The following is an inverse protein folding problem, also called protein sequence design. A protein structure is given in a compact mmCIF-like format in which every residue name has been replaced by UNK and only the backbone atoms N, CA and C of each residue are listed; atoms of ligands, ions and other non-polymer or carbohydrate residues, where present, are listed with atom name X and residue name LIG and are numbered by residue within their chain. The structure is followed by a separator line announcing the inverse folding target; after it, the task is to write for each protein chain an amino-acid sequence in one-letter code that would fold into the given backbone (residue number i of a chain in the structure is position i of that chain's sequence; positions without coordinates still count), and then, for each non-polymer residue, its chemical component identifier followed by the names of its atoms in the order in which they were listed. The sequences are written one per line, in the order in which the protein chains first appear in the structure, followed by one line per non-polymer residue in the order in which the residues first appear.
data_IF_224360455853
#
_entry.id   IF_224360455853
#
_cell.length_a   1.000
_cell.length_b   1.000
_cell.length_c   1.000
_cell.angle_alpha   90.00
_cell.angle_beta   90.00
_cell.angle_gamma   90.00
#
_symmetry.space_group_name_H-M   'P 1'
#
loop_
_entity.id
_entity.type
_entity.pdbx_description
1 polymer ?
#
# COMPACT_ATOMS: atom_id res chain seq x y z
N UNK A 1 -0.29 12.58 -6.69
CA UNK A 1 -1.64 12.32 -5.47
C UNK A 1 -1.59 11.57 -4.15
N UNK A 2 -1.63 12.44 -2.95
CA UNK A 2 -0.98 11.38 -1.64
C UNK A 2 -3.23 10.70 -1.45
N UNK A 3 -2.46 9.25 -0.89
CA UNK A 3 -3.68 8.44 -0.81
C UNK A 3 -3.10 7.63 0.67
N UNK A 4 -4.06 7.17 1.36
CA UNK A 4 -3.81 6.38 2.76
C UNK A 4 -4.35 4.64 1.76
N UNK A 5 -3.13 3.86 2.04
CA UNK A 5 -3.58 2.46 2.66
C UNK A 5 -3.41 2.17 3.42
N UNK A 6 -4.68 1.37 4.17
CA UNK A 6 -4.57 0.61 5.48
C UNK A 6 -5.33 -0.38 5.18
N UNK A 7 -5.81 -1.53 4.40
CA UNK A 7 -5.93 -2.58 4.08
C UNK A 7 -4.94 -3.59 3.24
N UNK A 8 -4.90 -4.92 3.62
CA UNK A 8 -4.27 -5.88 3.27
C UNK A 8 -3.02 -6.22 4.04
N UNK A 9 -2.48 -5.21 5.10
CA UNK A 9 -1.63 -5.39 6.70
C UNK A 9 -1.74 -6.93 7.40
N UNK A 10 -0.82 -7.86 7.17
CA UNK A 10 -1.19 -8.65 7.75
C UNK A 10 -0.75 -8.47 9.05
N UNK A 11 -1.06 -9.21 10.25
CA UNK A 11 -0.96 -8.55 11.38
C UNK A 11 0.84 -8.29 12.09
N UNK A 12 1.43 -9.42 11.78
CA UNK A 12 3.07 -9.15 11.82
C UNK A 12 3.09 -7.72 11.00
N UNK A 13 3.30 -7.34 9.80
CA UNK A 13 3.17 -6.18 9.37
C UNK A 13 2.81 -4.62 10.06
N UNK A 14 1.34 -4.70 10.73
CA UNK A 14 0.64 -4.22 11.26
C UNK A 14 2.00 -3.65 12.70
N UNK A 15 2.73 -5.13 13.43
CA UNK A 15 3.69 -4.84 14.77
C UNK A 15 4.56 -4.43 14.05
N UNK A 16 5.24 -4.58 13.14
CA UNK A 16 6.13 -4.09 12.57
C UNK A 16 6.17 -3.05 11.57
N UNK A 17 5.28 -2.15 11.24
CA UNK A 17 5.18 -1.83 9.89
C UNK A 17 6.69 -0.92 8.79
N UNK A 18 6.29 -1.00 7.70
CA UNK A 18 7.18 -0.79 6.64
C UNK A 18 8.11 0.32 7.10
N UNK A 19 9.01 0.90 7.13
CA UNK A 19 10.05 2.28 6.93
C UNK A 19 9.48 3.43 6.83
N UNK A 20 9.74 4.13 6.99
CA UNK A 20 9.05 5.30 6.47
C UNK A 20 10.71 5.31 5.24
N UNK A 21 9.92 5.52 3.96
CA UNK A 21 11.05 5.71 2.70
C UNK A 21 10.79 4.12 1.72
N UNK A 22 10.53 3.33 2.63
CA UNK A 22 10.20 1.63 1.68
C UNK A 22 9.36 1.78 0.37
N UNK A 23 9.31 1.20 -0.89
CA UNK A 23 8.90 1.01 -1.91
C UNK A 23 7.81 0.07 -1.64
N UNK A 24 6.63 -0.28 -1.93
CA UNK A 24 5.68 -1.03 -1.07
C UNK A 24 4.59 -0.93 -2.48
N UNK A 25 4.35 -2.21 -3.26
CA UNK A 25 3.40 -2.61 -3.85
C UNK A 25 2.26 -2.96 -3.30
N UNK A 26 1.28 -2.18 -4.23
CA UNK A 26 -0.53 -1.98 -3.51
C UNK A 26 -1.15 -3.29 -5.03
N UNK A 27 -2.35 -3.97 -4.22
CA UNK A 27 -3.30 -3.83 -6.05
C UNK A 27 -4.13 -2.87 -5.71
N UNK A 28 -5.36 -2.35 -6.93
CA UNK A 28 -5.97 -1.87 -6.70
C UNK A 28 -7.24 -2.16 -7.69
N UNK A 29 -8.63 -2.02 -7.66
CA UNK A 29 -9.30 -2.78 -8.88
C UNK A 29 -10.50 -1.23 -9.49
N UNK A 30 -9.19 -0.31 -9.72
CA UNK A 30 -9.78 0.87 -10.73
C UNK A 30 -9.48 2.50 -9.97
N UNK A 31 -10.03 3.64 -10.86
CA UNK A 31 -9.39 5.13 -10.64
C UNK A 31 -10.83 5.76 -10.23
N UNK A 32 -10.66 6.46 -9.05
CA UNK A 32 -11.83 7.07 -8.94
C UNK A 32 -11.50 8.36 -10.37
N UNK A 33 -12.55 9.41 -10.63
CA UNK A 33 -12.24 10.44 -11.15
C UNK A 33 -11.18 11.42 -11.09
N UNK A 34 -10.71 11.43 -9.78
CA UNK A 34 -9.26 12.28 -9.58
C UNK A 34 -8.20 11.33 -9.80
N UNK A 35 -8.15 10.38 -10.05
CA UNK A 35 -6.98 9.35 -10.17
C UNK A 35 -6.85 8.68 -9.21
N UNK A 36 -7.31 8.87 -7.86
CA UNK A 36 -7.07 7.97 -7.03
C UNK A 36 -7.21 6.35 -6.58
N UNK A 37 -6.29 5.20 -6.59
CA UNK A 37 -6.61 4.10 -6.61
C UNK A 37 -7.89 3.68 -6.16
N UNK A 38 -8.51 3.07 -6.36
CA UNK A 38 -9.94 2.88 -5.39
C UNK A 38 -9.83 1.34 -5.00
N UNK A 39 -10.19 0.91 -3.50
CA UNK A 39 -9.60 -0.63 -2.70
C UNK A 39 -8.44 -0.90 -3.07
N UNK A 40 -7.25 0.26 -2.75
CA UNK A 40 -6.23 -0.17 -3.25
C UNK A 40 -5.80 -0.75 -1.71
N UNK A 41 -5.01 -2.20 -1.49
CA UNK A 41 -4.94 -2.98 -0.74
C UNK A 41 -3.65 -3.38 -0.61
N UNK A 42 -2.99 -3.62 0.55
CA UNK A 42 -1.25 -3.92 0.54
C UNK A 42 -1.15 -5.45 -0.05
N UNK A 43 -0.08 -5.44 -1.03
CA UNK A 43 0.23 -6.64 -1.01
C UNK A 43 1.96 -7.24 -0.80
N UNK A 44 2.73 -6.43 -0.68
CA UNK A 44 4.13 -6.41 0.00
C UNK A 44 5.05 -5.40 -0.23
N UNK A 45 6.21 -5.14 0.68
CA UNK A 45 7.43 -4.37 0.44
C UNK A 45 8.25 -5.20 -0.34
N UNK A 46 8.79 -4.08 -1.18
CA UNK A 46 9.83 -4.26 -2.19
C UNK A 46 11.05 -3.75 -1.75
N UNK A 47 11.83 -4.84 -1.37
CA UNK A 47 13.01 -4.75 -0.97
C UNK A 47 13.63 -4.22 -2.25
N UNK A 48 14.56 -3.29 -1.47
CA UNK A 48 15.31 -2.44 -2.56
C UNK A 48 16.81 -3.51 -2.69
N UNK A 49 17.04 -4.25 -3.50
CA UNK A 49 18.70 -4.92 -3.77
C UNK A 49 19.83 -4.10 -3.17
#
# INVERSE_FOLDING_TARGET
TTFRLGTGFSMQQRRNPPKIGDRVTFRYHGFTRKGIPRFASFLRIRKRE
#
